data_IF_259383440918
#
_entry.id   IF_259383440918
#
_cell.length_a   1.000
_cell.length_b   1.000
_cell.length_c   1.000
_cell.angle_alpha   90.00
_cell.angle_beta   90.00
_cell.angle_gamma   90.00
#
_symmetry.space_group_name_H-M   'P 1'
#
loop_
_entity.id
_entity.type
_entity.pdbx_description
1 polymer ?
#
# COMPACT_ATOMS: atom_id res chain seq x y z
N UNK A 1 -33.35 -61.39 46.72
CA UNK A 1 -31.88 -61.77 47.60
C UNK A 1 -30.75 -60.53 47.37
N UNK A 2 -30.27 -60.58 48.77
CA UNK A 2 -29.07 -60.12 48.61
C UNK A 2 -28.82 -58.64 48.58
N UNK A 3 -28.12 -57.31 48.98
CA UNK A 3 -27.49 -57.42 50.09
C UNK A 3 -26.90 -55.56 50.07
N UNK A 4 -26.81 -54.80 51.16
CA UNK A 4 -26.28 -54.02 51.67
C UNK A 4 -25.29 -53.69 50.91
N UNK A 5 -25.09 -52.07 50.73
CA UNK A 5 -23.32 -51.71 50.57
C UNK A 5 -23.82 -49.87 51.15
N UNK A 6 -23.47 -49.73 52.53
CA UNK A 6 -23.42 -48.37 53.05
C UNK A 6 -22.17 -47.90 52.96
N UNK A 7 -22.17 -46.56 52.24
CA UNK A 7 -20.93 -45.73 52.21
C UNK A 7 -21.59 -44.05 53.57
N UNK A 8 -20.22 -43.87 53.93
CA UNK A 8 -20.55 -43.32 55.23
C UNK A 8 -20.25 -41.90 54.75
N UNK A 9 -20.59 -40.83 54.99
CA UNK A 9 -20.70 -39.45 55.04
C UNK A 9 -19.38 -39.13 55.82
N UNK A 10 -18.47 -38.45 56.01
CA UNK A 10 -17.92 -37.39 55.77
C UNK A 10 -18.06 -35.91 55.70
N UNK A 11 -18.94 -35.54 56.19
CA UNK A 11 -18.69 -33.96 56.64
C UNK A 11 -17.52 -33.00 56.56
N UNK A 12 -16.99 -32.35 55.66
CA UNK A 12 -15.63 -31.41 55.72
C UNK A 12 -16.73 -29.88 56.17
N UNK A 13 -16.61 -29.76 57.53
CA UNK A 13 -16.77 -28.55 57.83
C UNK A 13 -15.92 -27.49 57.29
N UNK A 14 -16.25 -26.98 56.30
CA UNK A 14 -14.84 -25.37 56.15
C UNK A 14 -15.37 -23.96 57.00
N UNK A 15 -14.46 -23.44 57.96
CA UNK A 15 -14.46 -22.54 58.42
C UNK A 15 -14.25 -21.40 57.50
N UNK A 16 -15.60 -20.37 57.46
CA UNK A 16 -15.56 -19.30 56.88
C UNK A 16 -14.32 -18.66 57.36
N UNK A 17 -13.02 -18.23 56.70
CA UNK A 17 -12.14 -16.91 57.40
C UNK A 17 -12.93 -15.62 56.56
N UNK A 18 -12.96 -14.93 57.37
CA UNK A 18 -13.49 -13.16 57.07
C UNK A 18 -12.35 -12.79 56.36
N UNK A 19 -12.44 -12.41 54.64
CA UNK A 19 -11.70 -11.99 54.10
C UNK A 19 -11.86 -10.50 54.71
N UNK A 20 -10.85 -9.90 55.42
CA UNK A 20 -10.18 -8.47 55.53
C UNK A 20 -10.68 -7.50 54.38
N UNK A 21 -11.52 -6.60 53.86
CA UNK A 21 -11.38 -6.27 52.83
C UNK A 21 -10.55 -4.92 53.21
N UNK A 22 -9.79 -4.55 52.41
CA UNK A 22 -8.72 -3.51 52.43
C UNK A 22 -9.71 -2.66 51.46
N UNK A 23 -9.78 -1.36 51.62
CA UNK A 23 -10.51 -0.37 50.70
C UNK A 23 -9.28 0.03 49.48
N UNK A 24 -9.95 0.08 48.20
CA UNK A 24 -9.58 0.04 47.23
C UNK A 24 -8.68 1.53 46.87
N UNK A 25 -7.97 2.19 46.80
CA UNK A 25 -7.44 3.29 46.57
C UNK A 25 -7.23 3.55 45.07
N UNK A 26 -8.25 4.61 44.41
CA UNK A 26 -8.03 4.69 42.82
C UNK A 26 -6.89 4.82 42.56
N UNK A 27 -6.36 4.61 41.21
CA UNK A 27 -5.24 3.68 41.00
C UNK A 27 -4.17 4.91 40.20
N UNK A 28 -4.41 6.21 40.61
CA UNK A 28 -2.80 6.97 40.19
C UNK A 28 -1.92 6.72 41.16
N UNK A 29 -0.72 5.89 40.70
CA UNK A 29 0.45 6.37 41.23
C UNK A 29 1.02 7.57 40.89
N UNK A 30 1.03 8.41 42.58
CA UNK A 30 1.55 9.85 42.21
C UNK A 30 2.81 10.04 42.04
N UNK A 31 2.34 11.41 41.06
CA UNK A 31 3.57 11.83 40.32
C UNK A 31 5.04 12.52 40.82
N UNK A 32 5.00 12.49 42.25
CA UNK A 32 5.80 12.65 43.27
C UNK A 32 6.67 11.54 43.50
N UNK A 33 6.15 9.98 43.58
CA UNK A 33 7.06 9.13 43.46
C UNK A 33 7.78 8.70 42.43
N UNK A 34 6.78 8.87 40.93
CA UNK A 34 7.81 8.48 40.08
C UNK A 34 9.21 9.41 39.48
N UNK A 35 9.16 10.87 39.93
CA UNK A 35 9.92 11.69 39.93
C UNK A 35 11.34 10.82 40.79
N UNK A 36 11.11 10.89 41.92
CA UNK A 36 11.75 10.09 43.18
C UNK A 36 12.38 8.87 42.35
N UNK A 37 11.93 8.02 41.85
CA UNK A 37 12.72 6.77 41.16
C UNK A 37 13.34 7.00 40.03
N UNK A 38 13.05 8.28 39.52
CA UNK A 38 13.68 8.81 38.25
C UNK A 38 15.17 9.72 39.23
N UNK A 39 14.84 9.91 40.04
CA UNK A 39 16.18 10.22 40.41
C UNK A 39 17.33 9.72 40.84
N UNK A 40 16.59 8.50 41.86
CA UNK A 40 17.27 7.22 42.13
C UNK A 40 17.94 6.70 41.05
N UNK A 41 17.77 6.87 39.69
CA UNK A 41 18.29 5.89 38.74
C UNK A 41 19.82 6.62 38.55
N UNK A 42 20.15 8.17 39.41
CA UNK A 42 21.57 8.53 39.42
C UNK A 42 22.39 8.14 40.76
N UNK A 43 21.63 7.18 41.64
CA UNK A 43 22.36 7.21 43.23
C UNK A 43 23.86 6.44 42.72
N UNK A 44 24.27 6.77 43.82
CA UNK A 44 25.91 6.13 43.67
C UNK A 44 25.63 5.03 44.35
N UNK A 45 24.96 4.48 44.54
CA UNK A 45 24.35 3.11 45.67
C UNK A 45 24.01 2.19 43.76
N UNK A 46 24.97 1.01 43.76
CA UNK A 46 23.91 0.24 42.72
C UNK A 46 22.65 -0.19 42.67
N UNK A 47 22.34 -0.84 43.81
CA UNK A 47 21.04 -1.46 44.26
C UNK A 47 19.95 -0.77 44.31
N UNK A 48 20.02 0.43 44.74
CA UNK A 48 19.42 1.35 44.80
C UNK A 48 18.73 2.11 43.00
N UNK A 49 19.75 2.25 42.37
CA UNK A 49 19.83 2.23 40.68
C UNK A 49 18.89 1.46 39.74
N UNK A 50 19.19 -0.25 40.01
CA UNK A 50 18.45 -1.20 39.78
C UNK A 50 16.89 -1.21 40.52
N UNK A 51 16.66 -0.58 41.78
CA UNK A 51 15.84 -1.35 42.05
C UNK A 51 15.09 0.01 41.30
N UNK A 52 15.28 1.31 41.42
CA UNK A 52 14.55 2.48 40.83
C UNK A 52 14.16 1.64 39.13
N UNK A 53 14.84 1.24 38.37
CA UNK A 53 14.92 0.95 36.99
C UNK A 53 14.46 0.07 37.10
N UNK A 54 13.48 -1.13 38.05
CA UNK A 54 13.07 -1.92 37.73
C UNK A 54 11.85 -1.44 38.40
N UNK A 55 11.60 -0.58 38.98
CA UNK A 55 10.09 0.03 39.58
C UNK A 55 9.34 0.48 38.43
N UNK A 56 10.35 1.58 38.06
CA UNK A 56 9.80 2.30 36.47
C UNK A 56 9.43 1.49 35.55
N UNK A 57 10.03 0.68 35.01
CA UNK A 57 9.62 -0.66 34.32
C UNK A 57 8.15 -1.63 34.67
N UNK A 58 7.62 -1.65 36.22
CA UNK A 58 7.02 -2.33 36.87
C UNK A 58 5.74 -1.26 36.43
N UNK A 59 5.97 -0.33 36.75
CA UNK A 59 4.67 1.10 36.66
C UNK A 59 4.62 1.18 35.16
N UNK A 60 5.50 0.89 33.97
CA UNK A 60 4.99 0.82 32.82
C UNK A 60 4.15 2.34 32.25
N UNK A 61 3.49 2.68 30.97
CA UNK A 61 3.30 3.79 29.94
C UNK A 61 3.46 5.11 31.10
N UNK A 62 2.83 4.89 32.62
CA UNK A 62 2.63 5.95 33.13
C UNK A 62 3.61 6.78 33.72
N UNK A 63 4.94 6.08 33.34
CA UNK A 63 6.37 6.58 33.47
C UNK A 63 6.75 7.41 32.46
N UNK A 64 5.75 7.39 31.27
CA UNK A 64 6.69 7.57 30.10
C UNK A 64 7.20 9.47 30.22
N UNK A 65 6.34 10.19 30.31
CA UNK A 65 6.48 12.08 30.28
C UNK A 65 7.71 12.07 31.33
N UNK A 66 7.88 11.51 32.48
CA UNK A 66 8.75 11.68 33.71
C UNK A 66 10.33 11.34 32.61
N UNK A 67 9.96 9.77 32.24
CA UNK A 67 10.93 9.10 31.54
C UNK A 67 11.47 10.05 30.25
N UNK A 68 10.82 10.52 29.86
CA UNK A 68 11.02 11.63 28.34
C UNK A 68 12.00 12.93 28.98
N UNK A 69 11.25 13.76 29.99
CA UNK A 69 12.16 14.52 30.93
C UNK A 69 13.19 14.18 30.59
N UNK A 70 13.45 12.62 32.16
CA UNK A 70 15.00 12.24 31.85
C UNK A 70 15.70 11.99 31.05
N UNK A 71 15.52 11.31 29.80
CA UNK A 71 16.39 11.62 28.70
C UNK A 71 16.88 12.21 28.24
N UNK A 72 16.73 13.88 28.70
CA UNK A 72 17.60 14.88 28.41
C UNK A 72 18.46 15.47 29.82
N UNK A 73 18.25 14.67 30.86
CA UNK A 73 19.20 14.75 32.08
C UNK A 73 20.37 15.07 32.17
N UNK A 74 21.28 15.91 32.80
CA UNK A 74 22.58 16.43 33.04
C UNK A 74 23.34 15.13 33.13
N UNK A 75 22.74 14.59 34.21
CA UNK A 75 23.69 13.19 34.87
C UNK A 75 23.32 12.00 33.38
N UNK A 76 24.95 11.85 33.18
CA UNK A 76 24.66 10.88 32.33
C UNK A 76 24.20 9.12 32.49
N UNK A 77 24.34 8.74 33.92
CA UNK A 77 23.67 7.73 34.27
C UNK A 77 21.72 7.86 34.43
N UNK A 78 21.58 8.83 34.77
CA UNK A 78 20.47 8.95 34.78
C UNK A 78 19.95 9.17 33.36
N UNK A 79 20.16 9.81 32.45
CA UNK A 79 20.29 9.95 30.87
C UNK A 79 20.13 8.64 30.35
N UNK A 80 21.24 7.60 30.35
CA UNK A 80 21.12 6.34 29.77
C UNK A 80 20.28 5.52 30.21
N UNK A 81 19.88 5.09 31.43
CA UNK A 81 18.88 4.57 32.28
C UNK A 81 17.56 4.57 31.60
N UNK A 82 17.29 6.20 32.18
CA UNK A 82 15.86 6.75 31.17
C UNK A 82 15.43 6.40 29.75
N UNK A 83 16.80 6.28 29.10
CA UNK A 83 16.24 6.06 27.24
C UNK A 83 16.20 4.80 27.11
N UNK A 84 16.78 3.71 28.29
CA UNK A 84 16.68 2.23 27.47
C UNK A 84 15.51 1.98 28.68
N UNK A 85 15.06 2.61 30.01
CA UNK A 85 13.59 1.82 30.32
C UNK A 85 12.47 2.40 29.24
N UNK A 86 12.71 3.70 28.39
CA UNK A 86 11.82 4.04 28.30
C UNK A 86 11.19 3.43 26.93
N UNK A 87 12.09 2.75 26.13
CA UNK A 87 12.39 1.90 25.28
C UNK A 87 11.71 1.16 25.40
N UNK A 88 11.96 -0.11 26.69
CA UNK A 88 11.26 -1.24 26.98
C UNK A 88 9.49 -0.87 27.91
N UNK A 89 9.91 -0.10 27.82
CA UNK A 89 8.16 0.53 28.82
C UNK A 89 7.60 0.69 27.34
N UNK A 90 7.72 1.69 26.39
CA UNK A 90 7.14 2.02 24.74
C UNK A 90 6.82 0.66 24.15
N UNK A 91 7.85 -0.36 24.10
CA UNK A 91 7.41 -1.64 23.59
C UNK A 91 6.89 -2.51 24.39
N UNK A 92 6.97 -2.37 25.56
CA UNK A 92 5.75 -3.03 26.31
C UNK A 92 4.13 -2.91 26.24
N UNK A 93 3.91 -1.61 25.97
CA UNK A 93 2.78 -0.68 26.10
C UNK A 93 2.32 -1.12 24.58
N UNK A 94 3.39 -1.03 23.70
CA UNK A 94 2.90 -1.03 22.08
C UNK A 94 2.16 -2.56 22.01
N UNK A 95 3.00 -3.38 22.68
CA UNK A 95 2.48 -5.12 22.55
C UNK A 95 1.12 -5.30 23.26
N UNK A 96 0.53 -4.61 24.32
CA UNK A 96 -0.08 -4.47 24.77
C UNK A 96 -1.42 -3.97 24.19
N UNK A 97 -1.06 -2.85 23.42
CA UNK A 97 -2.00 -2.17 22.54
C UNK A 97 -2.34 -3.00 21.28
N UNK A 98 -1.53 -3.95 21.07
CA UNK A 98 -1.53 -4.82 19.53
C UNK A 98 -2.15 -6.01 20.04
N UNK A 99 -2.13 -6.53 21.14
CA UNK A 99 -2.65 -7.63 21.90
C UNK A 99 -4.28 -7.34 21.97
N UNK A 100 -4.69 -6.43 22.85
CA UNK A 100 -6.18 -6.15 22.49
C UNK A 100 -6.55 -5.67 21.27
N UNK A 101 -6.12 -4.46 20.24
CA UNK A 101 -6.13 -4.44 19.03
C UNK A 101 -6.66 -5.53 18.37
N UNK A 102 -6.18 -6.77 17.72
CA UNK A 102 -6.30 -7.98 17.56
C UNK A 102 -6.94 -8.94 18.16
N UNK A 103 -7.63 -8.98 19.38
CA UNK A 103 -8.74 -9.38 20.39
C UNK A 103 -9.54 -8.89 19.95
N UNK A 104 -9.89 -7.67 19.51
CA UNK A 104 -10.93 -6.81 19.40
C UNK A 104 -11.88 -7.04 17.77
N UNK A 105 -12.81 -8.34 18.04
CA UNK A 105 -13.01 -8.76 16.51
C UNK A 105 -14.34 -7.71 16.11
N UNK A 106 -15.02 -7.28 16.90
CA UNK A 106 -16.30 -6.16 16.89
C UNK A 106 -15.94 -4.75 16.54
N UNK A 107 -14.71 -4.36 16.38
CA UNK A 107 -14.13 -2.94 16.40
C UNK A 107 -14.99 -2.04 17.18
N UNK A 108 -15.27 -2.27 18.31
CA UNK A 108 -16.26 -1.51 19.32
C UNK A 108 -15.75 -0.41 20.18
N UNK A 109 -14.48 0.44 19.63
CA UNK A 109 -14.26 1.35 20.21
C UNK A 109 -12.19 1.74 21.00
N UNK A 110 -12.15 2.18 21.77
CA UNK A 110 -10.86 3.51 22.15
C UNK A 110 -9.57 2.46 21.60
N UNK A 111 -9.65 1.70 21.45
CA UNK A 111 -8.49 0.59 21.63
C UNK A 111 -7.45 0.19 20.23
N UNK A 112 -8.28 1.51 19.15
CA UNK A 112 -7.26 1.42 17.51
C UNK A 112 -6.14 1.99 17.39
N UNK A 113 -5.27 1.37 17.07
CA UNK A 113 -4.20 1.69 16.82
C UNK A 113 -3.56 2.86 15.87
N UNK A 114 -3.02 3.77 15.91
CA UNK A 114 -2.93 5.53 14.90
C UNK A 114 -3.30 5.13 13.40
N UNK A 115 -3.86 5.81 12.80
CA UNK A 115 -4.23 5.72 11.63
C UNK A 115 -5.37 4.43 11.06
N UNK A 116 -5.80 3.48 12.25
CA UNK A 116 -6.98 2.60 11.96
C UNK A 116 -8.10 3.36 11.53
N UNK A 117 -8.60 4.39 11.83
CA UNK A 117 -10.13 4.49 10.97
C UNK A 117 -9.95 4.97 9.58
N UNK A 118 -8.86 5.56 9.26
CA UNK A 118 -8.56 5.95 8.00
C UNK A 118 -8.35 4.33 6.99
N UNK A 119 -7.54 3.61 7.52
CA UNK A 119 -7.48 2.23 6.95
C UNK A 119 -8.06 1.36 7.07
N UNK A 120 -9.02 1.57 7.86
CA UNK A 120 -9.96 0.22 7.77
C UNK A 120 -11.44 0.82 7.26
N UNK A 121 -10.95 1.85 6.80
CA UNK A 121 -12.45 2.67 5.82
C UNK A 121 -12.06 2.29 4.46
N UNK A 122 -10.69 1.93 4.09
CA UNK A 122 -10.37 1.84 2.34
C UNK A 122 -10.57 0.08 2.53
N UNK A 123 -9.77 -0.60 3.39
CA UNK A 123 -9.52 -1.65 3.80
C UNK A 123 -9.97 -2.80 4.20
N UNK A 124 -11.35 -2.65 5.23
CA UNK A 124 -11.86 -3.08 5.79
C UNK A 124 -11.22 -3.64 7.13
N UNK A 125 -11.97 -4.21 8.06
CA UNK A 125 -11.62 -4.52 9.42
C UNK A 125 -11.33 -6.04 9.48
N UNK A 126 -11.33 -6.94 8.80
CA UNK A 126 -10.76 -8.24 8.75
C UNK A 126 -9.73 -8.49 9.37
N UNK A 127 -9.44 -9.39 10.12
CA UNK A 127 -8.56 -10.15 10.82
C UNK A 127 -7.53 -9.87 10.16
N UNK A 128 -6.78 -10.39 8.71
CA UNK A 128 -5.93 -10.27 7.83
C UNK A 128 -5.24 -9.00 7.83
N UNK A 129 -6.94 -7.95 7.34
CA UNK A 129 -6.24 -6.49 7.35
C UNK A 129 -5.82 -6.03 8.67
N UNK A 130 -6.57 -6.40 9.54
CA UNK A 130 -5.95 -6.18 11.56
C UNK A 130 -4.02 -6.26 11.24
N UNK A 131 -3.86 -8.07 10.85
CA UNK A 131 -2.46 -8.48 10.69
C UNK A 131 -1.53 -7.60 10.11
N UNK A 132 -1.81 -7.47 9.11
CA UNK A 132 -1.12 -6.30 8.12
C UNK A 132 -1.05 -4.75 8.70
N UNK A 133 -1.66 -4.66 9.58
CA UNK A 133 -2.08 -3.64 10.04
C UNK A 133 -0.68 -3.14 11.05
N UNK A 134 -0.74 -4.61 12.01
CA UNK A 134 -0.10 -4.84 13.04
C UNK A 134 1.56 -4.53 12.78
N UNK A 135 1.65 -5.48 11.49
CA UNK A 135 3.29 -5.43 10.75
C UNK A 135 3.62 -4.05 9.92
N UNK A 136 2.84 -3.21 9.61
CA UNK A 136 2.77 -1.85 8.86
C UNK A 136 3.66 -1.09 10.36
N UNK A 137 2.49 -1.14 11.53
CA UNK A 137 3.15 -0.28 12.74
C UNK A 137 3.99 -0.96 13.15
N UNK A 138 4.72 -2.00 12.85
CA UNK A 138 5.80 -2.96 13.52
C UNK A 138 7.23 -2.17 12.90
N UNK A 139 6.83 -2.33 11.75
CA UNK A 139 8.10 -1.43 10.90
C UNK A 139 8.17 -0.26 10.77
N UNK A 140 7.11 0.65 10.59
CA UNK A 140 6.85 2.08 10.52
C UNK A 140 5.51 3.33 11.36
N UNK A 141 6.31 2.81 13.26
CA UNK A 141 5.24 3.43 14.07
C UNK A 141 4.48 4.83 13.31
N UNK A 142 6.15 5.59 13.71
CA UNK A 142 6.48 7.44 13.37
C UNK A 142 5.32 7.24 12.39
N UNK A 143 5.55 7.36 11.02
CA UNK A 143 4.92 7.08 10.05
C UNK A 143 2.99 7.39 9.70
N UNK A 144 2.70 6.33 10.35
CA UNK A 144 1.43 5.95 10.81
C UNK A 144 0.92 6.50 11.85
N UNK A 145 1.78 7.01 13.36
CA UNK A 145 1.07 7.80 14.21
C UNK A 145 1.32 9.50 13.41
N UNK A 146 2.24 9.85 12.16
CA UNK A 146 2.25 11.47 12.02
C UNK A 146 0.85 11.25 11.27
N UNK A 147 0.57 9.65 10.06
CA UNK A 147 -0.56 10.08 9.52
C UNK A 147 -1.99 9.93 10.45
N UNK A 148 -2.11 9.66 11.36
CA UNK A 148 -3.19 9.62 11.87
C UNK A 148 -3.15 11.18 12.93
N UNK A 149 -2.16 12.07 12.81
CA UNK A 149 -2.24 13.89 13.39
C UNK A 149 -2.80 14.41 12.57
N UNK A 150 -1.91 14.10 10.96
CA UNK A 150 -2.92 14.77 9.98
C UNK A 150 -1.87 14.91 8.67
N UNK A 151 -2.06 14.94 7.32
CA UNK A 151 -1.67 14.91 6.18
C UNK A 151 -0.18 15.96 6.04
N UNK A 152 0.22 17.27 6.70
CA UNK A 152 1.00 17.46 6.41
C UNK A 152 2.30 17.02 7.47
N UNK A 153 1.82 16.30 8.44
CA UNK A 153 2.67 15.85 9.47
C UNK A 153 3.21 14.13 8.80
N UNK A 154 2.44 13.69 8.08
CA UNK A 154 2.50 12.55 7.37
C UNK A 154 3.40 12.57 6.08
N UNK A 155 3.33 13.89 5.49
CA UNK A 155 4.24 14.61 4.50
C UNK A 155 5.77 14.20 5.09
N UNK A 156 5.59 14.82 5.44
CA UNK A 156 7.20 15.05 6.76
C UNK A 156 7.55 13.91 6.45
N UNK A 157 6.71 12.40 7.63
CA UNK A 157 7.24 11.77 8.26
C UNK A 157 7.85 10.83 7.14
N UNK A 158 6.81 10.76 5.60
CA UNK A 158 7.01 9.74 4.59
C UNK A 158 8.14 10.30 3.60
N UNK A 159 8.29 11.50 3.62
CA UNK A 159 9.72 11.74 3.37
C UNK A 159 10.65 11.43 4.09
N UNK A 160 10.88 11.52 5.25
CA UNK A 160 12.03 11.13 6.43
C UNK A 160 12.17 9.50 5.80
N UNK A 161 10.87 9.08 6.51
CA UNK A 161 11.13 7.50 5.85
C UNK A 161 11.56 6.90 4.97
N UNK A 162 11.43 7.50 3.76
CA UNK A 162 11.93 7.08 2.41
C UNK A 162 13.24 7.16 1.97
N UNK A 163 13.52 8.91 2.67
CA UNK A 163 15.02 9.10 2.54
C UNK A 163 15.75 7.84 3.49
N UNK A 164 15.49 7.53 4.50
CA UNK A 164 16.19 6.56 5.22
C UNK A 164 16.09 5.22 4.94
N UNK A 165 15.00 5.01 3.87
CA UNK A 165 15.16 3.70 3.43
C UNK A 165 16.77 3.46 2.39
N UNK A 166 16.42 5.19 1.76
CA UNK A 166 17.16 5.13 0.10
C UNK A 166 18.70 5.10 0.53
N UNK A 167 19.03 6.18 1.60
CA UNK A 167 20.65 6.12 2.48
C UNK A 167 20.97 4.48 2.80
N UNK A 168 20.02 3.78 3.20
CA UNK A 168 20.46 2.66 3.86
C UNK A 168 20.47 1.63 2.66
N UNK A 169 20.57 1.97 1.75
CA UNK A 169 20.44 0.65 0.34
C UNK A 169 21.67 0.44 -0.18
N UNK A 170 22.36 0.08 0.20
CA UNK A 170 23.25 -0.81 -1.03
C UNK A 170 23.30 -2.05 -0.87
N UNK A 171 22.38 -2.64 0.35
CA UNK A 171 22.54 -3.56 0.40
C UNK A 171 20.68 -5.11 1.60
N UNK A 172 20.13 -4.29 1.90
CA UNK A 172 19.27 -4.97 3.03
C UNK A 172 17.47 -4.48 2.15
N UNK A 173 16.62 -6.13 1.93
CA UNK A 173 15.43 -6.08 1.23
C UNK A 173 14.50 -4.94 1.94
N UNK A 174 14.16 -4.31 1.05
CA UNK A 174 12.01 -3.76 2.28
C UNK A 174 11.40 -4.72 3.06
N UNK A 175 10.94 -4.68 3.98
CA UNK A 175 9.86 -5.89 5.08
C UNK A 175 8.82 -4.97 4.40
N UNK A 176 7.61 -6.22 4.52
CA UNK A 176 6.33 -5.93 3.87
C UNK A 176 5.53 -4.82 4.70
N UNK A 177 5.56 -4.94 5.80
CA UNK A 177 5.35 -3.89 6.72
C UNK A 177 5.57 -2.33 6.58
N UNK A 178 7.44 -2.10 6.35
CA UNK A 178 7.20 -0.98 5.49
C UNK A 178 6.74 -0.49 4.27
N UNK A 179 6.84 -1.60 3.23
CA UNK A 179 6.45 -1.18 2.06
C UNK A 179 4.62 -0.81 1.65
N UNK A 180 3.94 -1.61 2.76
CA UNK A 180 2.51 -1.57 2.77
C UNK A 180 2.26 -0.05 3.86
N UNK A 181 2.97 0.63 4.40
CA UNK A 181 2.93 1.79 5.37
C UNK A 181 2.91 2.79 3.96
N UNK A 182 4.55 2.84 3.35
CA UNK A 182 5.10 3.63 2.21
C UNK A 182 3.79 3.58 1.41
N UNK A 183 3.05 2.24 0.63
CA UNK A 183 1.94 2.51 -0.02
C UNK A 183 1.12 3.49 0.52
N UNK A 184 0.26 2.61 1.93
CA UNK A 184 -0.71 3.39 1.98
C UNK A 184 -1.03 4.61 2.61
N UNK A 185 0.45 5.42 3.50
CA UNK A 185 0.41 6.91 3.41
C UNK A 185 0.83 7.88 1.95
N UNK A 186 1.33 7.03 0.97
CA UNK A 186 1.60 7.99 0.22
C UNK A 186 0.61 7.71 -1.18
N UNK A 187 -0.44 7.06 -0.79
CA UNK A 187 -1.24 7.03 -1.81
C UNK A 187 -2.80 7.94 -1.61
N UNK A 188 -2.88 8.52 0.07
CA UNK A 188 -3.32 9.65 0.46
C UNK A 188 -3.45 10.83 -1.00
N UNK A 189 -4.80 11.70 -1.10
CA UNK A 189 -5.09 12.33 -2.53
C UNK A 189 -4.32 13.90 -1.65
N UNK A 190 -4.19 14.19 -0.69
CA UNK A 190 -3.33 15.27 0.16
C UNK A 190 -2.06 15.21 -0.22
N UNK A 191 -1.46 14.21 -0.17
CA UNK A 191 0.10 13.96 0.43
C UNK A 191 0.48 14.36 -1.21
N UNK A 192 1.58 14.66 -1.26
CA UNK A 192 2.70 14.72 -2.69
C UNK A 192 3.70 14.15 -2.54
N UNK A 193 4.11 13.30 -3.09
CA UNK A 193 5.15 12.22 -2.85
C UNK A 193 5.93 12.56 -4.08
N UNK A 194 7.62 13.07 -3.93
CA UNK A 194 8.47 12.88 -4.99
C UNK A 194 8.06 11.99 -5.83
N UNK A 195 8.32 12.10 -7.22
CA UNK A 195 8.17 10.77 -8.08
C UNK A 195 9.07 9.99 -8.21
N UNK A 196 10.78 10.70 -7.91
CA UNK A 196 11.77 9.69 -8.17
C UNK A 196 11.98 9.15 -7.08
N UNK A 197 11.07 9.31 -5.77
CA UNK A 197 10.76 8.49 -5.27
C UNK A 197 10.08 7.04 -4.76
N UNK A 198 9.13 7.59 -5.60
CA UNK A 198 8.12 6.65 -5.85
C UNK A 198 8.09 5.82 -6.58
N UNK A 199 8.76 6.07 -7.57
CA UNK A 199 9.41 5.19 -8.43
C UNK A 199 10.40 3.87 -7.99
N UNK A 200 11.35 4.16 -6.90
CA UNK A 200 11.94 3.88 -6.55
C UNK A 200 11.29 2.26 -5.68
N UNK A 201 9.69 2.51 -5.80
CA UNK A 201 9.22 1.55 -4.77
C UNK A 201 8.72 0.17 -5.88
N UNK A 202 8.55 0.58 -7.01
CA UNK A 202 8.34 -0.52 -7.58
C UNK A 202 8.65 -2.08 -7.24
N UNK A 203 10.50 -1.85 -7.76
CA UNK A 203 11.23 -3.24 -7.86
C UNK A 203 10.74 -4.17 -6.26
N UNK A 204 10.25 -3.44 -5.02
CA UNK A 204 9.66 -4.21 -4.09
C UNK A 204 8.65 -4.66 -4.34
N UNK A 205 7.30 -3.74 -4.92
CA UNK A 205 5.91 -4.41 -5.59
C UNK A 205 5.74 -5.28 -6.64
N UNK A 206 6.73 -5.42 -7.19
CA UNK A 206 7.12 -6.51 -7.68
C UNK A 206 7.61 -7.79 -7.10
N UNK A 207 8.96 -7.86 -6.49
CA UNK A 207 9.31 -9.09 -5.69
C UNK A 207 8.63 -9.32 -4.39
N UNK A 208 7.45 -8.14 -3.82
CA UNK A 208 6.45 -8.51 -2.51
C UNK A 208 5.39 -9.14 -3.37
N UNK A 209 4.54 -8.91 -3.99
CA UNK A 209 3.06 -9.16 -4.85
C UNK A 209 3.85 -11.21 -5.61
N UNK A 210 5.04 -10.96 -6.16
CA UNK A 210 4.96 -12.30 -5.98
C UNK A 210 5.70 -13.14 -5.12
N UNK A 211 6.32 -12.88 -4.24
CA UNK A 211 7.09 -13.55 -2.84
C UNK A 211 5.61 -14.12 -2.36
N UNK A 212 4.69 -13.09 -1.60
CA UNK A 212 3.38 -13.54 -1.29
C UNK A 212 2.19 -13.83 -1.65
N UNK A 213 2.18 -14.11 -3.02
CA UNK A 213 1.57 -14.83 -3.87
C UNK A 213 1.07 -16.37 -3.63
N UNK A 214 2.68 -16.79 -3.17
CA UNK A 214 2.59 -18.22 -2.98
C UNK A 214 2.26 -18.68 -1.80
N UNK A 215 2.27 -17.69 -0.11
CA UNK A 215 1.75 -17.94 0.64
C UNK A 215 0.03 -18.05 0.63
N UNK A 216 -0.46 -16.91 0.88
CA UNK A 216 -1.59 -17.29 0.41
C UNK A 216 -2.59 -16.33 -0.03
N UNK A 217 -3.64 -16.27 -1.06
CA UNK A 217 -4.51 -15.58 -1.94
C UNK A 217 -4.85 -14.74 -0.95
N UNK A 218 -5.26 -14.41 -0.37
CA UNK A 218 -5.78 -13.63 0.68
C UNK A 218 -4.54 -12.26 0.98
N UNK A 219 -4.14 -11.98 1.20
CA UNK A 219 -2.44 -11.33 1.42
C UNK A 219 -2.50 -10.51 -0.26
N UNK A 220 -2.79 -11.06 -1.15
CA UNK A 220 -2.39 -10.88 -2.84
C UNK A 220 -3.37 -9.37 -2.93
N UNK A 221 -4.81 -9.65 -2.25
CA UNK A 221 -5.49 -8.89 -2.64
C UNK A 221 -5.71 -7.81 -1.77
N UNK A 222 -5.24 -7.91 -0.54
CA UNK A 222 -5.01 -6.54 -0.08
C UNK A 222 -4.30 -6.00 -0.49
N UNK A 223 -3.02 -6.35 -0.57
CA UNK A 223 -1.31 -5.85 -1.46
C UNK A 223 -2.10 -4.93 -2.82
N UNK A 224 -2.50 -5.80 -3.78
CA UNK A 224 -2.70 -5.36 -4.63
C UNK A 224 -3.70 -4.54 -5.03
N UNK A 225 -4.53 -3.88 -3.85
CA UNK A 225 -5.51 -2.99 -3.68
C UNK A 225 -4.47 -1.50 -2.81
N UNK A 226 -3.62 -1.85 -2.33
CA UNK A 226 -2.58 -0.78 -1.45
C UNK A 226 -2.12 -0.55 -2.80
N UNK A 227 -1.70 -1.14 -3.61
CA UNK A 227 -0.63 -1.06 -5.33
C UNK A 227 -1.46 -0.10 -5.93
N UNK A 228 -3.01 -0.62 -6.36
CA UNK A 228 -3.98 -0.06 -6.95
C UNK A 228 -4.35 1.44 -6.71
N UNK A 229 -4.41 1.56 -5.53
CA UNK A 229 -4.63 3.07 -4.93
C UNK A 229 -2.98 4.20 -5.01
N UNK A 230 -2.44 3.33 -4.74
CA UNK A 230 -0.89 4.47 -5.18
C UNK A 230 -0.86 4.42 -7.11
N UNK A 231 -0.96 3.34 -7.88
CA UNK A 231 -0.27 3.29 -9.27
C UNK A 231 -1.70 4.60 -9.99
N UNK A 232 -2.91 5.07 -9.41
CA UNK A 232 -4.22 5.54 -9.92
C UNK A 232 -3.63 7.50 -9.28
N UNK A 233 -2.61 7.62 -8.86
CA UNK A 233 -2.42 9.10 -8.22
C UNK A 233 -2.08 9.59 -9.55
N UNK A 234 -1.91 11.09 -9.71
CA UNK A 234 -1.44 11.91 -10.69
C UNK A 234 -0.20 11.96 -10.45
N UNK A 235 0.42 11.85 -11.36
CA UNK A 235 1.87 11.44 -12.08
C UNK A 235 1.99 12.27 -13.40
N UNK A 236 3.90 12.09 -13.25
CA UNK A 236 4.03 13.07 -14.62
C UNK A 236 3.90 11.77 -15.82
N UNK A 237 3.95 11.99 -17.29
CA UNK A 237 3.61 11.15 -18.06
C UNK A 237 4.60 10.01 -18.10
N UNK A 238 5.63 10.59 -17.68
CA UNK A 238 6.78 8.92 -17.90
C UNK A 238 6.31 8.19 -16.43
N UNK A 239 5.95 8.81 -15.20
CA UNK A 239 5.66 7.65 -14.25
C UNK A 239 4.23 7.26 -14.63
N UNK A 240 3.33 7.34 -15.08
CA UNK A 240 2.13 7.07 -15.97
C UNK A 240 2.28 5.71 -16.88
N UNK A 241 3.60 6.19 -17.30
CA UNK A 241 3.64 4.76 -18.74
C UNK A 241 4.36 3.43 -17.33
N UNK A 242 4.80 3.90 -16.86
CA UNK A 242 5.35 2.82 -15.91
C UNK A 242 3.87 2.19 -14.79
N UNK A 243 3.30 3.00 -14.57
CA UNK A 243 2.14 2.59 -13.51
C UNK A 243 1.18 1.58 -14.64
N UNK A 244 1.23 1.87 -15.89
CA UNK A 244 0.22 1.44 -16.75
C UNK A 244 1.01 -0.21 -16.98
N UNK A 245 2.55 0.10 -16.98
CA UNK A 245 3.19 -1.52 -17.40
C UNK A 245 2.51 -2.16 -16.05
N UNK A 246 2.55 -1.37 -14.62
CA UNK A 246 2.55 -2.36 -13.75
C UNK A 246 0.99 -2.67 -13.42
N UNK A 247 -0.10 -2.15 -13.54
CA UNK A 247 -1.37 -2.29 -14.16
C UNK A 247 -1.82 -3.49 -14.41
N UNK A 248 -1.19 -3.90 -15.83
CA UNK A 248 -1.34 -4.66 -16.97
C UNK A 248 -0.60 -6.16 -15.89
N UNK A 249 0.81 -5.95 -15.72
CA UNK A 249 1.31 -6.96 -15.12
C UNK A 249 0.83 -7.73 -13.68
N UNK A 250 -0.14 -6.67 -13.11
CA UNK A 250 -0.56 -7.48 -11.51
C UNK A 250 -2.47 -7.52 -11.96
N UNK A 251 -2.54 -7.42 -13.48
CA UNK A 251 -4.02 -7.18 -13.42
C UNK A 251 -4.99 -6.37 -13.06
N UNK A 252 -4.70 -4.78 -12.69
CA UNK A 252 -5.54 -4.20 -11.95
C UNK A 252 -6.08 -3.63 -13.56
N UNK A 253 -7.16 -4.40 -13.75
CA UNK A 253 -7.96 -3.66 -14.85
C UNK A 253 -8.57 -2.73 -15.34
N UNK A 254 -9.34 -2.12 -13.35
CA UNK A 254 -10.02 -0.43 -13.62
C UNK A 254 -8.81 0.71 -13.28
N UNK A 255 -8.20 0.02 -12.94
CA UNK A 255 -7.04 1.52 -12.39
C UNK A 255 -6.06 1.86 -14.20
N UNK A 256 -5.78 0.59 -14.49
CA UNK A 256 -5.23 0.50 -16.09
C UNK A 256 -6.00 1.50 -16.98
N UNK A 257 -7.57 1.05 -16.93
CA UNK A 257 -8.06 1.88 -18.09
C UNK A 257 -8.60 3.37 -17.58
N UNK A 258 -8.44 3.36 -16.28
CA UNK A 258 -8.68 5.27 -15.78
C UNK A 258 -7.26 5.78 -16.17
N UNK A 259 -6.03 5.61 -15.37
CA UNK A 259 -5.07 5.72 -16.26
C UNK A 259 -4.65 6.29 -17.53
N UNK A 260 -5.10 5.12 -18.49
CA UNK A 260 -5.01 5.15 -19.67
C UNK A 260 -5.79 6.50 -20.47
N UNK A 261 -7.26 6.66 -19.62
CA UNK A 261 -8.09 7.30 -20.36
C UNK A 261 -7.48 9.13 -20.00
N UNK A 262 -6.64 9.22 -18.58
CA UNK A 262 -6.09 10.09 -17.96
C UNK A 262 -5.05 10.28 -19.15
N UNK A 263 -4.22 10.08 -19.40
CA UNK A 263 -3.16 10.01 -20.01
C UNK A 263 -3.08 10.10 -21.36
N UNK A 264 -4.64 9.37 -22.37
CA UNK A 264 -5.26 10.07 -23.49
C UNK A 264 -5.96 11.35 -23.83
N UNK A 265 -5.92 11.95 -22.61
CA UNK A 265 -6.75 13.43 -22.21
C UNK A 265 -5.78 14.20 -22.81
N UNK A 266 -4.62 14.32 -22.04
CA UNK A 266 -3.74 15.20 -21.52
C UNK A 266 -2.70 15.37 -22.76
N UNK A 267 -2.65 16.41 -23.50
CA UNK A 267 -1.80 17.04 -24.76
C UNK A 267 -0.79 16.35 -25.16
N UNK A 268 0.41 16.84 -23.95
CA UNK A 268 1.65 16.80 -24.00
C UNK A 268 1.70 15.58 -23.52
N UNK A 269 1.50 14.25 -23.56
CA UNK A 269 1.70 12.67 -22.98
C UNK A 269 2.68 12.64 -24.68
N UNK A 270 3.76 11.96 -23.82
CA UNK A 270 5.17 11.78 -25.12
C UNK A 270 4.13 10.53 -25.57
N UNK A 271 4.35 9.79 -27.35
CA UNK A 271 4.16 9.27 -28.12
C UNK A 271 3.98 7.89 -27.38
N UNK A 272 5.46 7.21 -26.69
CA UNK A 272 5.18 6.48 -26.08
C UNK A 272 4.15 5.59 -25.14
N UNK A 273 3.96 6.55 -24.14
CA UNK A 273 3.11 6.67 -23.13
C UNK A 273 1.79 6.63 -23.71
N UNK A 274 1.52 7.39 -24.80
CA UNK A 274 0.05 7.47 -25.42
C UNK A 274 -0.28 5.55 -25.92
N UNK A 275 0.62 5.46 -26.70
CA UNK A 275 0.77 4.02 -27.76
C UNK A 275 0.57 2.74 -26.43
N UNK A 276 1.31 2.90 -25.19
CA UNK A 276 0.93 2.08 -24.14
C UNK A 276 -0.69 2.26 -23.44
N UNK A 277 -0.33 3.46 -23.92
CA UNK A 277 -1.99 3.52 -23.02
C UNK A 277 -3.36 3.05 -24.17
N UNK A 278 -3.29 3.64 -25.69
CA UNK A 278 -4.22 2.39 -26.32
C UNK A 278 -3.62 1.14 -26.00
N UNK A 279 -2.99 0.27 -26.02
CA UNK A 279 -2.33 -0.98 -25.66
C UNK A 279 -3.08 -1.13 -24.98
N UNK A 280 -3.16 -1.05 -24.02
CA UNK A 280 -3.62 -0.93 -22.22
C UNK A 280 -5.27 -1.38 -22.48
N UNK A 281 -6.09 -0.70 -23.33
CA UNK A 281 -7.19 -0.21 -23.27
C UNK A 281 -7.85 -1.53 -24.16
N UNK A 282 -6.90 -1.86 -25.13
CA UNK A 282 -7.16 -3.09 -26.06
C UNK A 282 -7.40 -4.27 -25.26
N UNK A 283 -5.93 -4.04 -24.29
CA UNK A 283 -5.60 -5.38 -22.92
C UNK A 283 -6.86 -6.00 -22.45
N UNK A 284 -7.43 -4.96 -22.14
CA UNK A 284 -8.33 -5.42 -20.95
C UNK A 284 -9.81 -4.67 -21.73
N UNK A 285 -9.66 -4.71 -22.84
CA UNK A 285 -11.16 -4.86 -23.55
C UNK A 285 -11.61 -3.59 -22.89
N UNK A 286 -11.32 -2.49 -22.90
CA UNK A 286 -12.44 -1.10 -22.12
C UNK A 286 -13.03 -0.75 -23.30
N UNK A 287 -14.27 -0.86 -23.50
CA UNK A 287 -15.30 -1.03 -24.52
C UNK A 287 -15.99 0.92 -24.24
N UNK A 288 -15.66 1.00 -22.87
CA UNK A 288 -15.93 2.38 -22.15
C UNK A 288 -15.14 3.44 -22.56
N UNK A 289 -14.09 3.22 -22.57
CA UNK A 289 -12.30 4.16 -23.60
C UNK A 289 -12.16 4.06 -24.84
N UNK A 290 -13.06 3.59 -25.79
CA UNK A 290 -12.90 3.15 -27.01
C UNK A 290 -13.40 5.22 -27.72
N UNK A 291 -14.30 5.67 -27.00
CA UNK A 291 -14.13 6.84 -27.56
C UNK A 291 -13.01 8.08 -27.56
N UNK A 292 -12.32 7.68 -26.26
CA UNK A 292 -10.45 8.40 -26.52
C UNK A 292 -9.74 7.78 -27.32
N UNK A 293 -9.86 6.85 -27.64
CA UNK A 293 -8.76 6.05 -28.42
C UNK A 293 -9.46 6.49 -30.18
N UNK A 294 -10.93 6.39 -30.34
CA UNK A 294 -11.15 7.19 -31.65
C UNK A 294 -10.29 8.70 -31.60
N UNK A 295 -10.26 9.31 -30.44
CA UNK A 295 -9.38 10.94 -30.98
C UNK A 295 -8.41 11.03 -31.54
N UNK A 296 -7.76 9.38 -31.07
CA UNK A 296 -6.06 9.50 -31.85
C UNK A 296 -6.24 9.13 -33.18
N UNK A 297 -6.57 8.84 -33.57
CA UNK A 297 -7.13 8.54 -35.24
C UNK A 297 -6.35 9.25 -35.68
N UNK A 298 -6.79 10.99 -35.78
CA UNK A 298 -5.69 11.88 -35.92
C UNK A 298 -4.06 12.23 -35.72
N UNK A 299 -3.77 11.52 -34.53
CA UNK A 299 -2.27 11.25 -34.78
C UNK A 299 -1.28 10.33 -35.47
N UNK A 300 -1.01 11.13 -36.67
CA UNK A 300 0.08 10.59 -37.28
C UNK A 300 1.73 10.70 -36.83
N UNK A 301 1.80 10.48 -35.99
CA UNK A 301 3.35 10.26 -35.00
C UNK A 301 4.07 9.13 -35.31
N UNK A 302 4.99 8.85 -35.80
CA UNK A 302 5.81 7.84 -36.15
C UNK A 302 6.18 7.06 -34.95
N UNK A 303 5.58 5.77 -34.17
CA UNK A 303 6.05 5.28 -32.79
C UNK A 303 6.92 4.12 -33.19
N UNK A 304 6.57 3.51 -34.35
CA UNK A 304 7.47 2.10 -34.52
C UNK A 304 8.13 2.35 -35.89
N UNK A 305 9.19 1.68 -36.70
CA UNK A 305 10.07 1.48 -37.78
C UNK A 305 10.53 0.07 -38.01
N UNK A 306 10.01 -0.92 -38.59
CA UNK A 306 10.84 -2.03 -39.17
C UNK A 306 12.24 -1.74 -39.83
N UNK A 307 13.06 -2.81 -39.61
CA UNK A 307 14.65 -2.26 -40.38
C UNK A 307 14.10 -2.67 -41.83
N UNK A 308 15.23 -2.92 -42.63
CA UNK A 308 15.44 -3.46 -44.32
C UNK A 308 14.82 -4.46 -44.46
N UNK A 309 14.24 -5.20 -45.58
CA UNK A 309 14.06 -4.46 -46.79
C UNK A 309 12.49 -3.81 -47.13
N UNK A 310 11.80 -3.96 -45.95
CA UNK A 310 10.89 -2.62 -46.82
C UNK A 310 10.54 -2.19 -45.20
N UNK A 311 10.87 -1.22 -45.29
CA UNK A 311 10.98 -0.12 -43.88
C UNK A 311 9.53 0.28 -43.59
N UNK A 312 8.55 -0.14 -42.98
CA UNK A 312 7.27 0.68 -43.01
C UNK A 312 7.18 1.06 -41.27
N UNK A 313 6.44 2.36 -41.27
CA UNK A 313 6.39 2.97 -39.98
C UNK A 313 4.70 2.65 -39.46
N UNK A 314 4.85 2.63 -38.48
CA UNK A 314 3.28 2.01 -37.69
C UNK A 314 3.27 3.39 -36.92
N UNK A 315 1.86 4.37 -37.02
CA UNK A 315 1.53 5.68 -36.48
C UNK A 315 1.08 5.36 -35.28
N UNK A 316 1.07 6.70 -34.52
CA UNK A 316 -0.55 6.15 -33.24
C UNK A 316 -1.47 6.00 -33.66
N UNK A 317 -2.21 6.42 -34.98
CA UNK A 317 -3.44 6.11 -35.61
C UNK A 317 -3.56 4.52 -36.03
N UNK A 318 -2.71 4.36 -36.27
CA UNK A 318 -2.61 2.63 -36.66
C UNK A 318 -3.33 1.87 -35.37
N UNK A 319 -2.31 2.07 -34.61
CA UNK A 319 -2.49 1.42 -32.96
C UNK A 319 -3.79 1.54 -33.14
N UNK A 320 -5.24 2.93 -32.75
CA UNK A 320 -5.87 3.14 -32.42
C UNK A 320 -6.93 2.86 -33.29
N UNK A 321 -6.35 2.47 -34.26
CA UNK A 321 -7.64 2.06 -35.67
C UNK A 321 -7.52 0.34 -35.18
N UNK A 322 -6.28 0.11 -34.74
CA UNK A 322 -6.48 -1.76 -34.78
C UNK A 322 -7.19 -2.17 -32.95
N UNK A 323 -7.39 -1.66 -32.59
CA UNK A 323 -7.53 -1.23 -31.12
C UNK A 323 -9.12 -1.03 -31.49
N UNK A 324 -9.45 0.19 -32.19
CA UNK A 324 -10.75 0.21 -31.99
C UNK A 324 -11.97 -1.07 -32.80
N UNK A 325 -11.18 -1.26 -34.24
CA UNK A 325 -11.65 -2.49 -35.14
C UNK A 325 -12.12 -3.85 -34.03
N UNK A 326 -10.71 -4.16 -33.13
CA UNK A 326 -11.16 -5.57 -31.90
C UNK A 326 -12.19 -5.23 -31.66
N UNK A 327 -11.92 -3.58 -30.76
CA UNK A 327 -13.09 -3.00 -29.88
C UNK A 327 -14.78 -3.29 -29.76
N UNK A 328 -15.13 -3.26 -31.45
CA UNK A 328 -15.66 -3.20 -31.82
C UNK A 328 -16.28 -4.22 -32.96
N UNK A 329 -15.62 -5.69 -32.65
CA UNK A 329 -15.85 -6.79 -33.18
C UNK A 329 -15.29 -7.09 -34.70
N UNK A 330 -14.59 -6.19 -35.28
CA UNK A 330 -14.58 -5.64 -36.73
C UNK A 330 -12.85 -6.63 -37.25
N UNK A 331 -12.73 -7.25 -37.52
CA UNK A 331 -12.06 -8.12 -38.51
C UNK A 331 -10.63 -7.32 -38.90
N UNK A 332 -9.37 -7.28 -38.71
CA UNK A 332 -8.47 -6.56 -39.27
C UNK A 332 -7.85 -6.76 -40.33
N UNK A 333 -7.66 -7.80 -40.22
CA UNK A 333 -7.74 -8.29 -41.77
C UNK A 333 -8.47 -7.79 -43.01
N UNK A 334 -9.75 -7.73 -42.39
CA UNK A 334 -10.56 -6.93 -43.74
C UNK A 334 -10.53 -5.56 -43.69
N UNK A 335 -9.42 -5.09 -42.85
CA UNK A 335 -8.99 -3.46 -43.27
C UNK A 335 -7.66 -3.42 -43.83
N UNK A 336 -7.09 -4.57 -44.01
CA UNK A 336 -5.76 -4.42 -44.54
C UNK A 336 -4.80 -4.39 -43.44
N UNK A 337 -4.76 -4.62 -42.28
CA UNK A 337 -3.80 -4.67 -41.16
C UNK A 337 -3.62 -5.95 -41.19
N UNK A 338 -1.61 -6.00 -41.46
CA UNK A 338 -0.75 -7.37 -41.43
C UNK A 338 -0.41 -7.60 -39.74
N UNK A 339 -0.86 -7.02 -39.09
CA UNK A 339 -0.72 -6.99 -37.58
C UNK A 339 -1.64 -8.50 -37.16
N UNK A 340 -2.17 -9.27 -37.28
CA UNK A 340 -3.19 -9.97 -36.98
C UNK A 340 -2.59 -10.83 -35.53
N UNK A 341 -1.48 -10.82 -35.11
CA UNK A 341 -1.19 -11.03 -33.87
C UNK A 341 -0.47 -9.68 -33.27
N UNK A 342 -1.08 -9.05 -32.75
CA UNK A 342 -0.64 -8.70 -31.22
C UNK A 342 -0.36 -9.62 -30.34
N UNK A 343 0.73 -10.25 -30.40
CA UNK A 343 0.52 -11.39 -29.94
C UNK A 343 0.72 -11.70 -27.86
N UNK A 344 0.02 -12.05 -27.25
CA UNK A 344 -0.47 -11.77 -25.96
C UNK A 344 0.41 -11.11 -24.78
N UNK A 345 1.76 -10.65 -25.29
CA UNK A 345 2.31 -9.71 -24.70
C UNK A 345 2.24 -8.08 -24.98
N UNK A 346 1.47 -7.54 -24.80
CA UNK A 346 0.98 -6.11 -24.96
C UNK A 346 1.92 -5.41 -24.79
N UNK A 347 3.05 -5.31 -23.84
CA UNK A 347 3.94 -4.29 -23.15
C UNK A 347 5.31 -4.23 -24.21
N UNK A 348 5.01 -5.49 -25.64
CA UNK A 348 6.24 -5.34 -26.64
C UNK A 348 5.71 -4.78 -27.55
N UNK A 349 6.74 -3.48 -28.43
CA UNK A 349 6.33 -3.50 -29.62
C UNK A 349 6.51 -4.41 -30.37
N UNK A 350 5.42 -4.17 -31.71
CA UNK A 350 4.82 -5.56 -32.36
C UNK A 350 6.48 -5.53 -33.62
N UNK A 351 6.93 -6.55 -33.89
CA UNK A 351 8.00 -6.41 -34.73
C UNK A 351 7.45 -6.97 -35.96
N UNK A 352 6.10 -6.44 -36.68
CA UNK A 352 5.68 -5.71 -37.72
C UNK A 352 4.71 -5.20 -37.64
N UNK A 353 4.79 -4.10 -38.86
CA UNK A 353 3.73 -3.13 -39.13
C UNK A 353 2.78 -3.66 -38.97
N UNK A 354 2.17 -2.38 -38.77
CA UNK A 354 0.08 -2.63 -38.55
C UNK A 354 0.03 -2.21 -40.62
N UNK A 355 0.11 -1.54 -40.85
CA UNK A 355 0.15 -1.77 -42.06
C UNK A 355 1.24 -1.05 -43.37
N UNK A 356 1.30 -1.99 -44.56
CA UNK A 356 3.11 -1.97 -45.41
C UNK A 356 3.17 -0.71 -45.64
N UNK A 357 1.78 0.11 -46.30
CA UNK A 357 2.22 1.81 -46.54
C UNK A 357 0.85 2.48 -46.39
N UNK A 358 1.77 3.74 -47.30
CA UNK A 358 0.23 4.95 -46.19
C UNK A 358 -1.07 4.78 -47.16
N UNK A 359 -0.97 3.91 -48.62
CA UNK A 359 -2.46 3.85 -49.33
C UNK A 359 -3.31 3.21 -48.53
N UNK A 360 -3.00 1.69 -47.86
CA UNK A 360 -3.29 0.98 -47.17
C UNK A 360 -4.08 1.46 -45.80
N UNK A 361 -3.31 2.35 -45.18
CA UNK A 361 -3.57 2.99 -43.70
C UNK A 361 -4.79 4.10 -44.17
N UNK A 362 -4.31 4.44 -45.22
CA UNK A 362 -5.72 5.64 -45.59
C UNK A 362 -7.11 5.03 -46.36
N UNK A 363 -6.62 3.70 -46.81
CA UNK A 363 -7.94 2.45 -47.42
C UNK A 363 -8.88 2.81 -46.03
N UNK A 364 -8.09 2.22 -44.85
CA UNK A 364 -8.57 1.68 -43.57
C UNK A 364 -8.93 2.44 -42.97
N UNK A 365 -8.65 3.89 -42.84
CA UNK A 365 -9.31 5.11 -42.19
C UNK A 365 -10.59 5.39 -42.76
N UNK A 366 -10.53 5.66 -43.92
CA UNK A 366 -11.62 5.75 -44.73
C UNK A 366 -13.17 4.78 -44.65
N UNK A 367 -12.32 3.09 -44.88
CA UNK A 367 -13.89 2.40 -44.55
C UNK A 367 -14.26 2.16 -42.94
N UNK A 368 -13.23 2.43 -42.20
CA UNK A 368 -13.53 2.97 -40.52
C UNK A 368 -14.77 4.14 -40.40
N UNK A 369 -14.30 5.40 -41.37
CA UNK A 369 -15.06 6.44 -41.08
C UNK A 369 -16.35 6.18 -41.62
N UNK A 370 -16.53 5.73 -42.70
CA UNK A 370 -17.49 5.32 -43.09
C UNK A 370 -18.59 4.51 -42.33
N UNK A 371 -18.02 3.10 -41.57
CA UNK A 371 -18.64 2.35 -40.97
C UNK A 371 -19.43 3.22 -39.71
N UNK A 372 -18.40 4.00 -38.87
CA UNK A 372 -18.49 5.15 -37.66
C UNK A 372 -19.76 5.73 -38.10
N UNK A 373 -20.27 6.64 -39.05
CA UNK A 373 -21.00 7.39 -39.81
C UNK A 373 -22.16 6.37 -39.58
N UNK A 374 -22.35 5.07 -39.84
CA UNK A 374 -23.44 4.18 -40.26
C UNK A 374 -23.66 3.28 -38.49
N UNK A 375 -22.60 3.77 -37.73
CA UNK A 375 -23.17 2.70 -36.59
C UNK A 375 -22.86 3.77 -35.45
N UNK A 376 -22.82 5.25 -35.58
CA UNK A 376 -22.91 6.05 -34.56
C UNK A 376 -23.13 5.97 -33.15
N UNK A 377 -23.95 5.11 -32.27
CA UNK A 377 -24.10 4.27 -31.15
C UNK A 377 -23.38 3.29 -31.04
N UNK A 378 -22.03 3.08 -31.22
CA UNK A 378 -21.31 1.62 -31.46
C UNK A 378 -20.16 1.96 -30.34
N UNK A 379 -19.97 2.82 -29.63
CA UNK A 379 -19.42 3.51 -27.89
C UNK A 379 -20.44 3.82 -27.10
N UNK A 380 -21.76 3.61 -27.42
CA UNK A 380 -22.99 3.43 -26.02
C UNK A 380 -23.43 2.62 -25.50
N UNK A 381 -22.88 2.07 -24.48
CA UNK A 381 -22.92 0.90 -23.58
C UNK A 381 -24.53 0.42 -23.31
#
# INVERSE_FOLDING_TARGET
MKSWAAIVCFAATLAAVPASRAPASDGKVPSERIDALVRDLGSDKFATREQASRRLRELGIVTRESLERAASDPDAEVRLRARSILAEVRASDFEARVARFLADNEGSGDNSLPAWAAFSERFGSSRLVRELFVEMHRSEPALLEAMADGTESASAALDECTREILDAHLESQMDLGTLASLLFVGSDEDITVDERRGVQLYPYVVHSTYRHHYNSPLWTAVLKKLVADWLVRESTPLVANQNLIFAAQLELRPEALEISKRVLAEKDTPTNTRVVAIRIIGHFNGTAELAAVEKQLSDATTCAKTEEPQSAETQVRDVALLILLRGTGQEPGAYGCEAASLQENILVQTDQPIFLDDARRQAALQKWKLWREENPQAFED
#
